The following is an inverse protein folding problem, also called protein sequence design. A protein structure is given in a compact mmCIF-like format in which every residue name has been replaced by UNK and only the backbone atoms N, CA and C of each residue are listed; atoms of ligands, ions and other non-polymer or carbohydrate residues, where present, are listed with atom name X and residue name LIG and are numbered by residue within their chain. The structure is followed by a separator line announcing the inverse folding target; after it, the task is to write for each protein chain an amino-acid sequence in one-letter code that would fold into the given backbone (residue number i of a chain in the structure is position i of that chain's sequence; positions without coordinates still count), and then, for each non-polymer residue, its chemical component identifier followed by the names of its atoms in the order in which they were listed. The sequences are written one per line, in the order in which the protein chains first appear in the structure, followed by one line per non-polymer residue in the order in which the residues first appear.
data_IF_773417494720
#
_entry.id   IF_773417494720
#
_cell.length_a   1.000
_cell.length_b   1.000
_cell.length_c   1.000
_cell.angle_alpha   90.00
_cell.angle_beta   90.00
_cell.angle_gamma   90.00
#
_symmetry.space_group_name_H-M   'P 1'
#
loop_
_entity.id
_entity.type
_entity.pdbx_description
1 polymer ?
#
# COMPACT_ATOMS: atom_id res chain seq x y z
N UNK A 1 23.20 -4.65 -36.36
CA UNK A 1 22.87 -5.62 -35.82
C UNK A 1 22.60 -5.49 -34.15
N UNK A 2 21.31 -5.61 -34.49
CA UNK A 2 20.30 -4.83 -33.15
C UNK A 2 19.89 -6.55 -32.23
N UNK A 3 20.80 -6.55 -30.93
CA UNK A 3 20.18 -7.18 -29.98
C UNK A 3 18.48 -6.70 -29.47
N UNK A 4 17.88 -6.87 -29.56
CA UNK A 4 17.06 -7.30 -29.43
C UNK A 4 16.42 -8.24 -28.12
N UNK A 5 16.21 -7.77 -26.95
CA UNK A 5 15.91 -7.81 -25.79
C UNK A 5 14.64 -8.60 -25.67
N UNK A 6 14.13 -9.93 -25.69
CA UNK A 6 12.92 -10.00 -25.03
C UNK A 6 12.53 -10.01 -23.61
N UNK A 7 11.61 -9.16 -23.39
CA UNK A 7 11.49 -8.83 -22.01
C UNK A 7 10.03 -10.19 -22.28
N UNK A 8 10.49 -11.24 -21.22
CA UNK A 8 9.69 -12.19 -20.97
C UNK A 8 8.62 -11.97 -20.18
N UNK A 9 7.40 -11.40 -20.55
CA UNK A 9 6.26 -11.28 -19.50
C UNK A 9 6.02 -12.35 -18.52
N UNK A 10 6.44 -11.76 -18.00
CA UNK A 10 6.05 -12.45 -16.05
C UNK A 10 4.97 -13.14 -15.87
N UNK A 11 4.64 -14.15 -16.05
CA UNK A 11 2.66 -15.02 -15.36
C UNK A 11 2.93 -14.42 -14.25
N UNK A 12 1.42 -13.99 -14.02
CA UNK A 12 0.78 -13.19 -12.59
C UNK A 12 1.34 -13.80 -11.51
N UNK A 13 0.74 -15.39 -12.31
CA UNK A 13 0.88 -16.74 -11.21
C UNK A 13 1.92 -17.00 -10.90
N UNK A 14 3.39 -16.34 -11.44
CA UNK A 14 4.61 -16.57 -10.60
C UNK A 14 5.43 -15.78 -9.56
N UNK A 15 4.54 -14.52 -9.51
CA UNK A 15 4.94 -13.78 -8.45
C UNK A 15 4.63 -14.54 -7.12
N UNK A 16 4.64 -15.93 -7.23
CA UNK A 16 5.02 -16.43 -6.08
C UNK A 16 6.52 -16.12 -5.37
N UNK A 17 6.78 -15.90 -4.25
CA UNK A 17 8.05 -15.37 -3.42
C UNK A 17 8.86 -16.64 -3.75
N UNK A 18 9.70 -16.49 -4.35
CA UNK A 18 11.22 -17.31 -5.21
C UNK A 18 12.11 -16.87 -4.76
N UNK A 19 12.26 -16.92 -3.40
CA UNK A 19 13.67 -17.36 -2.53
C UNK A 19 14.00 -17.97 -1.33
N UNK A 20 14.65 -19.45 -1.83
CA UNK A 20 14.82 -20.28 -0.71
C UNK A 20 13.85 -20.78 0.32
N UNK A 21 13.34 -22.38 0.22
CA UNK A 21 13.47 -23.24 1.09
C UNK A 21 12.61 -22.58 2.30
N UNK A 22 10.95 -23.33 2.50
CA UNK A 22 10.38 -23.44 3.19
C UNK A 22 9.52 -21.96 4.04
N UNK A 23 8.96 -21.53 3.15
CA UNK A 23 7.68 -20.35 3.35
C UNK A 23 6.29 -21.46 3.61
N UNK A 24 5.70 -21.78 4.50
CA UNK A 24 4.51 -21.82 4.13
C UNK A 24 3.85 -21.35 4.33
N UNK A 25 3.76 -20.18 4.03
CA UNK A 25 2.69 -19.24 4.40
C UNK A 25 2.55 -17.82 3.16
N UNK A 26 1.22 -17.60 2.98
CA UNK A 26 1.10 -16.97 1.76
C UNK A 26 1.65 -15.48 1.64
N UNK A 27 1.67 -15.03 0.60
CA UNK A 27 2.38 -13.50 -0.07
C UNK A 27 1.71 -12.98 -1.11
N UNK A 28 1.29 -11.98 -0.84
CA UNK A 28 0.57 -10.91 -2.37
C UNK A 28 1.61 -9.93 -2.42
N UNK A 29 2.36 -9.63 -3.34
CA UNK A 29 2.59 -8.64 -4.05
C UNK A 29 2.22 -8.25 -4.98
N UNK A 30 1.50 -6.99 -5.38
CA UNK A 30 0.99 -6.18 -6.45
C UNK A 30 1.83 -4.67 -6.47
N UNK A 31 2.40 -4.56 -7.75
CA UNK A 31 3.31 -3.27 -8.10
C UNK A 31 2.66 -2.95 -9.36
N UNK A 32 1.69 -2.04 -9.28
CA UNK A 32 1.59 -1.34 -10.55
C UNK A 32 2.00 -1.07 -11.89
N UNK A 33 3.14 -1.23 -11.88
CA UNK A 33 3.95 -1.76 -12.82
C UNK A 33 4.07 -2.81 -13.94
N UNK A 34 2.67 -3.83 -13.76
CA UNK A 34 2.39 -4.71 -14.85
C UNK A 34 1.07 -4.52 -14.90
N UNK A 35 0.03 -4.75 -14.72
CA UNK A 35 -1.63 -4.18 -14.81
C UNK A 35 -2.59 -3.98 -13.92
N UNK A 36 -3.59 -3.33 -14.21
CA UNK A 36 -4.66 -3.51 -12.85
C UNK A 36 -4.66 -4.75 -12.20
N UNK A 37 -4.96 -4.27 -11.10
CA UNK A 37 -4.87 -5.97 -10.15
C UNK A 37 -5.90 -5.77 -9.13
N UNK A 38 -6.88 -6.97 -8.74
CA UNK A 38 -7.47 -6.95 -7.57
C UNK A 38 -7.20 -8.44 -7.23
N UNK A 39 -6.49 -8.54 -5.84
CA UNK A 39 -6.50 -9.61 -4.81
C UNK A 39 -6.65 -9.73 -3.95
N UNK A 40 -7.08 -10.94 -3.55
CA UNK A 40 -7.76 -10.98 -1.96
C UNK A 40 -6.47 -12.39 -1.21
N UNK A 41 -6.61 -12.50 -0.31
CA UNK A 41 -5.62 -13.31 0.56
C UNK A 41 -5.88 -13.25 1.90
N UNK A 42 -5.86 -14.17 2.82
CA UNK A 42 -6.19 -14.76 4.07
C UNK A 42 -4.92 -15.04 4.57
N UNK A 43 -4.72 -14.32 5.34
CA UNK A 43 -3.04 -14.44 6.31
C UNK A 43 -2.77 -14.53 7.66
N UNK A 44 -2.63 -15.05 8.65
CA UNK A 44 -2.13 -14.69 9.91
C UNK A 44 -3.34 -14.19 10.91
N UNK A 45 -4.95 -14.73 10.80
CA UNK A 45 -5.82 -13.71 11.10
C UNK A 45 -6.25 -12.23 10.08
N UNK A 46 -5.65 -12.35 9.40
CA UNK A 46 -6.62 -11.44 9.06
C UNK A 46 -6.50 -11.43 7.61
N UNK A 47 -7.96 -11.02 6.67
CA UNK A 47 -8.15 -11.29 5.05
C UNK A 47 -7.48 -9.75 4.82
N UNK A 48 -7.17 -10.26 3.96
CA UNK A 48 -6.49 -8.54 3.04
C UNK A 48 -7.27 -8.75 1.36
N UNK A 49 -7.81 -7.38 1.28
CA UNK A 49 -7.84 -7.50 -0.44
C UNK A 49 -7.17 -5.77 -0.96
N UNK A 50 -6.75 -5.96 -2.21
CA UNK A 50 -5.57 -5.12 -3.06
C UNK A 50 -6.52 -4.84 -4.25
N UNK A 51 -6.72 -3.56 -4.43
CA UNK A 51 -7.24 -2.81 -5.84
C UNK A 51 -5.90 -2.19 -5.84
N UNK A 52 -5.22 -2.18 -6.90
CA UNK A 52 -3.94 -1.43 -7.90
C UNK A 52 -4.49 -1.35 -9.13
N UNK A 53 -4.42 0.09 -9.74
CA UNK A 53 -4.64 0.75 -10.83
C UNK A 53 -3.46 1.98 -11.19
N UNK A 54 -3.35 1.31 -12.31
CA UNK A 54 -1.65 2.19 -12.86
C UNK A 54 -2.71 3.42 -13.59
N UNK A 55 -2.22 4.33 -13.17
CA UNK A 55 -2.55 5.77 -14.63
C UNK A 55 -1.63 5.75 -15.46
N UNK A 56 -2.40 5.69 -16.59
CA UNK A 56 -1.86 5.80 -17.98
C UNK A 56 -1.74 4.20 -18.21
N UNK A 57 -1.36 3.98 -19.69
CA UNK A 57 -1.55 2.81 -20.35
C UNK A 57 -0.91 1.26 -19.75
N UNK A 58 0.15 1.49 -18.96
CA UNK A 58 1.44 -0.09 -18.91
C UNK A 58 1.81 0.24 -17.39
N UNK A 59 2.36 1.04 -16.43
CA UNK A 59 3.04 0.99 -15.49
C UNK A 59 2.78 2.40 -14.18
N UNK A 60 2.91 1.90 -13.41
CA UNK A 60 3.08 2.50 -12.26
C UNK A 60 4.14 2.52 -10.93
N UNK A 61 4.04 3.52 -10.37
CA UNK A 61 4.80 4.27 -9.05
C UNK A 61 4.34 3.02 -7.83
N UNK A 62 3.07 2.87 -7.92
CA UNK A 62 2.82 2.13 -6.29
C UNK A 62 3.33 0.29 -6.01
N UNK A 63 2.97 0.21 -4.90
CA UNK A 63 3.57 -0.97 -4.47
C UNK A 63 3.22 -1.36 -3.24
N UNK A 64 1.98 -2.09 -3.58
CA UNK A 64 1.34 -2.72 -2.23
C UNK A 64 2.03 -4.47 -2.01
N UNK A 65 1.77 -4.83 -0.59
CA UNK A 65 3.03 -6.02 0.31
C UNK A 65 1.89 -6.72 0.83
N UNK A 66 1.30 -7.90 1.11
CA UNK A 66 0.94 -8.38 2.18
C UNK A 66 1.66 -9.83 2.68
N UNK A 67 2.71 -9.80 3.61
CA UNK A 67 3.09 -11.39 3.84
C UNK A 67 3.59 -11.67 5.34
N UNK A 68 3.81 -13.03 4.82
CA UNK A 68 4.35 -13.48 6.56
C UNK A 68 5.71 -13.20 6.74
N UNK A 69 5.56 -12.94 7.94
CA UNK A 69 6.88 -13.17 8.70
C UNK A 69 7.16 -14.10 9.99
N UNK A 70 6.22 -14.78 10.03
CA UNK A 70 5.65 -15.52 11.00
C UNK A 70 4.37 -16.45 10.69
N UNK A 71 4.01 -17.83 11.39
CA UNK A 71 2.88 -18.04 11.19
C UNK A 71 1.64 -17.11 12.07
N UNK A 72 2.11 -16.27 12.70
CA UNK A 72 1.46 -15.03 13.80
C UNK A 72 1.56 -13.92 13.06
N UNK A 73 2.20 -13.36 12.30
CA UNK A 73 2.41 -12.53 11.88
C UNK A 73 2.44 -11.94 10.70
N UNK A 74 1.40 -11.19 10.31
CA UNK A 74 1.75 -10.70 8.77
C UNK A 74 2.03 -9.10 8.54
N UNK A 75 2.55 -9.09 7.76
CA UNK A 75 3.12 -7.28 7.40
C UNK A 75 2.48 -7.31 5.88
N UNK A 76 2.21 -5.79 6.24
CA UNK A 76 1.53 -4.93 5.23
C UNK A 76 2.63 -3.87 4.88
N UNK A 77 2.79 -3.37 3.56
CA UNK A 77 3.21 -2.23 3.02
C UNK A 77 2.55 -1.83 1.91
N UNK A 78 2.63 -0.78 2.29
CA UNK A 78 1.83 0.10 0.78
C UNK A 78 2.57 1.43 0.71
N UNK A 79 3.37 1.43 -0.86
CA UNK A 79 4.77 2.64 -1.25
C UNK A 79 3.90 3.09 -2.36
N UNK A 80 4.45 4.48 -2.43
CA UNK A 80 4.15 5.26 -3.58
C UNK A 80 5.30 6.14 -3.85
N UNK A 81 5.91 5.69 -5.28
CA UNK A 81 7.11 6.24 -5.91
C UNK A 81 6.84 7.49 -6.48
N UNK A 82 7.14 8.91 -6.35
CA UNK A 82 7.42 9.95 -6.89
C UNK A 82 7.55 9.36 -8.60
N UNK A 83 6.12 10.41 -9.34
CA UNK A 83 6.37 10.46 -10.53
C UNK A 83 5.08 9.50 -11.17
N UNK A 84 5.09 9.02 -12.30
CA UNK A 84 4.61 7.84 -13.16
C UNK A 84 4.90 7.35 -14.24
N UNK A 85 4.36 6.10 -14.51
CA UNK A 85 4.71 5.70 -15.83
C UNK A 85 6.00 4.83 -15.34
N UNK A 86 6.50 4.87 -16.90
CA UNK A 86 8.08 3.84 -16.37
C UNK A 86 9.02 4.11 -15.33
N UNK A 87 9.90 5.34 -15.16
CA UNK A 87 10.48 5.54 -14.03
C UNK A 87 9.95 5.76 -13.03
N UNK A 88 8.80 5.97 -12.84
CA UNK A 88 8.21 5.43 -11.05
C UNK A 88 8.50 3.91 -11.27
N UNK A 89 7.94 2.97 -11.95
CA UNK A 89 8.04 1.59 -11.96
C UNK A 89 9.55 1.35 -11.36
N UNK A 90 10.35 1.63 -11.92
CA UNK A 90 11.76 1.31 -11.52
C UNK A 90 11.97 1.84 -10.53
N UNK A 91 12.07 2.50 -9.67
CA UNK A 91 11.78 3.14 -8.30
C UNK A 91 10.88 1.94 -7.68
N UNK A 92 9.81 1.59 -7.91
CA UNK A 92 9.19 1.13 -7.39
C UNK A 92 9.74 -0.50 -7.25
N UNK A 93 10.24 -1.14 -8.26
CA UNK A 93 11.30 -2.12 -8.09
C UNK A 93 12.17 -2.00 -7.39
N UNK A 94 12.81 -0.98 -7.35
CA UNK A 94 13.64 -1.05 -6.43
C UNK A 94 13.79 -0.67 -4.98
N UNK A 95 12.41 -0.25 -4.38
CA UNK A 95 11.93 -0.61 -3.11
C UNK A 95 11.49 -1.82 -2.64
N UNK A 96 10.77 -2.37 -3.80
CA UNK A 96 10.59 -4.10 -4.25
C UNK A 96 11.65 -4.96 -3.45
N UNK A 97 12.89 -4.83 -4.28
CA UNK A 97 14.26 -5.42 -3.64
C UNK A 97 15.12 -5.06 -2.75
N UNK A 98 14.59 -3.56 -2.12
CA UNK A 98 15.19 -3.40 -0.65
C UNK A 98 13.90 -4.04 0.40
N UNK A 99 12.59 -4.30 0.05
CA UNK A 99 11.62 -5.12 0.82
C UNK A 99 12.22 -6.03 1.56
N UNK A 100 12.83 -7.15 -0.06
CA UNK A 100 13.03 -8.43 -0.04
C UNK A 100 14.09 -8.62 1.05
N UNK A 101 15.16 -7.56 1.20
CA UNK A 101 15.95 -7.67 1.12
C UNK A 101 16.15 -7.67 2.65
N UNK A 102 15.37 -6.38 3.25
CA UNK A 102 15.25 -6.19 4.25
C UNK A 102 14.20 -6.95 5.44
N UNK A 103 13.13 -8.27 4.42
CA UNK A 103 12.09 -8.72 5.14
C UNK A 103 12.18 -9.30 6.59
N UNK A 104 13.20 -9.54 7.23
CA UNK A 104 13.45 -9.90 8.74
C UNK A 104 13.85 -9.12 9.59
N UNK A 105 13.53 -7.68 9.22
CA UNK A 105 13.57 -7.29 10.23
C UNK A 105 12.11 -6.86 10.69
N UNK A 106 11.61 -6.99 11.81
CA UNK A 106 10.14 -7.23 12.53
C UNK A 106 9.47 -5.86 12.56
N UNK A 107 10.49 -5.35 13.13
CA UNK A 107 10.16 -3.33 13.76
C UNK A 107 9.80 -2.77 12.28
N UNK A 108 8.45 -2.35 12.69
CA UNK A 108 8.11 -1.46 11.55
C UNK A 108 8.87 -0.45 11.15
N UNK A 109 9.34 0.56 12.29
CA UNK A 109 10.43 1.63 11.86
C UNK A 109 11.43 0.87 12.30
N UNK A 110 12.13 0.50 12.31
CA UNK A 110 13.37 -0.09 12.11
C UNK A 110 13.37 -0.83 10.23
N UNK A 111 12.70 -1.23 9.63
CA UNK A 111 12.38 -1.34 8.54
C UNK A 111 12.46 -0.19 7.33
N UNK A 112 11.80 0.81 8.01
CA UNK A 112 11.93 2.14 7.27
C UNK A 112 13.20 2.90 7.17
N UNK A 113 13.49 2.47 8.48
CA UNK A 113 14.64 3.38 8.52
C UNK A 113 16.22 2.51 7.36
N UNK A 114 16.03 1.29 7.61
CA UNK A 114 16.69 0.20 6.87
C UNK A 114 16.29 0.43 5.60
N UNK A 115 15.01 0.60 5.31
CA UNK A 115 15.14 1.06 3.24
C UNK A 115 15.36 2.57 2.86
N UNK A 116 15.51 3.53 4.12
CA UNK A 116 15.78 4.74 3.72
C UNK A 116 17.16 5.44 3.54
N UNK A 117 18.07 4.34 4.68
CA UNK A 117 19.22 4.64 4.33
C UNK A 117 20.16 3.82 3.50
N UNK A 118 19.57 2.36 2.80
CA UNK A 118 19.89 1.85 1.52
C UNK A 118 19.46 2.45 0.07
N UNK A 119 18.06 3.08 0.28
CA UNK A 119 17.76 4.10 -0.77
C UNK A 119 18.14 4.90 -1.17
N UNK A 120 18.89 5.78 0.09
CA UNK A 120 19.12 7.06 -0.62
C UNK A 120 20.66 6.64 -0.86
N UNK A 121 21.70 6.14 -0.54
CA UNK A 121 22.76 5.62 -0.62
C UNK A 121 22.96 5.05 -2.33
N UNK A 122 21.96 4.34 -2.56
CA UNK A 122 22.02 3.71 -4.20
C UNK A 122 21.26 5.11 -5.27
N UNK A 123 19.96 5.81 -4.42
CA UNK A 123 20.22 7.27 -5.33
C UNK A 123 20.88 8.29 -5.37
N UNK A 124 22.12 8.53 -4.65
CA UNK A 124 23.36 8.90 -4.76
C UNK A 124 24.41 8.27 -5.84
N UNK A 125 23.92 7.08 -6.05
CA UNK A 125 25.10 6.81 -6.74
C UNK A 125 24.75 6.87 -8.19
N UNK A 126 23.54 7.84 -8.50
CA UNK A 126 22.89 7.64 -10.15
C UNK A 126 23.28 8.71 -10.86
N UNK A 127 22.42 9.18 -11.49
CA UNK A 127 21.94 10.23 -12.32
C UNK A 127 21.93 11.70 -12.01
N UNK A 128 21.66 12.05 -10.25
CA UNK A 128 21.43 13.01 -9.81
C UNK A 128 19.96 13.24 -9.40
N UNK A 129 18.80 12.13 -10.11
CA UNK A 129 17.48 12.01 -10.20
C UNK A 129 16.85 12.45 -8.72
N UNK A 130 16.23 12.87 -8.20
CA UNK A 130 15.66 13.06 -6.83
C UNK A 130 14.44 12.01 -6.64
N UNK A 131 14.76 10.87 -6.31
CA UNK A 131 13.73 9.45 -6.29
C UNK A 131 13.66 9.52 -4.46
N UNK A 132 11.93 9.38 -4.72
CA UNK A 132 11.75 9.57 -3.32
C UNK A 132 10.45 8.42 -3.49
N UNK A 133 10.34 8.02 -2.32
CA UNK A 133 9.13 7.12 -2.22
C UNK A 133 7.95 7.79 -0.66
N UNK A 134 6.78 7.78 -0.74
CA UNK A 134 6.08 7.51 0.82
C UNK A 134 6.06 6.02 0.89
N UNK A 135 5.74 5.76 2.07
CA UNK A 135 5.45 4.05 2.63
C UNK A 135 4.84 4.32 3.50
N UNK A 136 3.88 3.60 3.84
CA UNK A 136 3.47 2.81 5.23
C UNK A 136 3.75 1.39 5.68
N UNK A 137 3.76 1.43 6.59
CA UNK A 137 4.33 -0.08 6.73
C UNK A 137 3.35 -0.79 8.08
N UNK A 138 3.05 -2.03 8.24
CA UNK A 138 2.27 -1.94 9.57
C UNK A 138 2.57 -3.59 9.39
N UNK A 139 2.71 -4.15 10.65
CA UNK A 139 2.51 -5.59 11.20
C UNK A 139 1.90 -5.47 12.70
N UNK A 140 1.16 -6.78 11.64
CA UNK A 140 -0.24 -7.38 12.48
C UNK A 140 0.36 -8.86 13.81
N UNK A 141 0.10 -8.28 14.55
CA UNK A 141 0.26 -10.31 15.81
C UNK A 141 -1.40 -10.91 15.69
N UNK A 142 -1.40 -11.77 15.15
CA UNK A 142 -2.78 -12.64 15.55
C UNK A 142 -2.88 -13.08 16.47
N UNK A 143 -1.94 -13.06 17.49
CA UNK A 143 -1.75 -13.65 18.99
C UNK A 143 -2.32 -12.82 19.99
N UNK A 144 -2.16 -11.16 19.51
CA UNK A 144 -2.01 -10.10 20.87
C UNK A 144 -3.52 -8.96 19.95
N UNK A 145 -3.69 -9.12 18.46
CA UNK A 145 -4.25 -8.59 17.95
C UNK A 145 -3.70 -6.79 17.66
N UNK A 146 -2.84 -6.97 18.27
CA UNK A 146 -1.82 -5.73 17.96
C UNK A 146 -1.27 -5.93 16.72
N UNK A 147 -1.49 -4.37 16.13
CA UNK A 147 -1.19 -3.54 14.62
C UNK A 147 -0.19 -2.52 14.97
N UNK A 148 0.89 -2.59 14.82
CA UNK A 148 1.91 -1.95 14.65
C UNK A 148 2.15 -1.07 13.63
N UNK A 149 2.59 -0.44 13.08
CA UNK A 149 3.10 1.14 11.77
C UNK A 149 3.66 1.94 11.95
N UNK A 150 4.43 2.33 10.99
CA UNK A 150 5.23 3.62 10.78
C UNK A 150 4.75 4.24 9.53
N UNK A 151 4.94 5.24 9.23
CA UNK A 151 4.68 5.94 8.13
C UNK A 151 6.24 6.66 7.49
N UNK A 152 6.77 6.92 6.26
CA UNK A 152 7.27 7.82 5.59
C UNK A 152 6.92 8.46 4.71
N UNK A 153 6.07 9.39 5.30
CA UNK A 153 5.16 10.73 4.47
C UNK A 153 4.37 10.57 3.86
N UNK A 154 3.22 9.13 3.97
CA UNK A 154 2.19 8.41 2.93
C UNK A 154 1.06 9.00 4.13
N UNK A 155 0.12 8.75 2.92
CA UNK A 155 -1.34 9.26 3.78
C UNK A 155 -1.76 8.03 4.38
N UNK A 156 -2.27 8.74 5.60
CA UNK A 156 -2.43 8.29 6.65
C UNK A 156 -3.53 7.55 6.65
N UNK A 157 -3.82 5.83 7.31
CA UNK A 157 -4.56 5.19 7.33
C UNK A 157 -5.96 5.54 7.93
N UNK A 158 -7.00 4.95 7.43
CA UNK A 158 -8.05 4.69 7.85
C UNK A 158 -8.14 3.47 9.18
N UNK A 159 -8.59 3.37 9.90
CA UNK A 159 -9.41 2.79 10.84
C UNK A 159 -11.13 2.51 11.36
N UNK A 160 -11.18 1.24 10.89
CA UNK A 160 -12.92 1.12 11.06
C UNK A 160 -12.82 -0.13 12.33
N UNK A 161 -13.47 1.03 13.40
CA UNK A 161 -14.16 0.11 14.47
C UNK A 161 -15.72 0.04 14.34
N UNK A 162 -15.29 -1.79 14.22
CA UNK A 162 -16.75 -2.44 13.72
C UNK A 162 -17.76 -2.16 15.25
N UNK A 163 -17.46 -1.89 16.45
CA UNK A 163 -18.21 -1.94 17.13
C UNK A 163 -19.06 -0.80 17.36
N UNK A 164 -17.59 0.62 16.99
CA UNK A 164 -18.49 1.78 17.29
C UNK A 164 -19.08 2.29 15.88
N UNK A 165 -18.54 1.58 14.92
CA UNK A 165 -19.49 1.88 13.20
C UNK A 165 -19.39 3.34 13.08
N UNK A 166 -17.91 3.26 13.23
CA UNK A 166 -17.00 5.25 12.78
C UNK A 166 -15.69 4.24 11.80
N UNK A 167 -15.12 4.78 11.14
CA UNK A 167 -13.92 5.35 10.68
C UNK A 167 -12.82 6.32 11.48
N UNK A 168 -11.57 6.07 11.89
CA UNK A 168 -11.25 7.04 12.68
C UNK A 168 -9.71 7.22 11.65
N UNK A 169 -9.06 8.48 11.91
CA UNK A 169 -7.47 8.38 11.04
C UNK A 169 -6.59 7.48 11.76
N UNK A 170 -5.76 7.20 11.64
CA UNK A 170 -4.57 6.63 12.42
C UNK A 170 -3.02 6.71 12.30
N UNK A 171 -2.24 7.47 13.41
CA UNK A 171 -0.93 7.88 12.90
C UNK A 171 -0.70 9.72 13.25
N UNK A 172 -1.40 10.07 13.94
CA UNK A 172 -1.35 11.54 14.56
C UNK A 172 0.10 11.50 15.07
N UNK A 173 1.04 12.57 14.93
CA UNK A 173 2.25 12.52 15.45
C UNK A 173 3.41 11.45 14.91
N UNK A 174 3.07 10.57 14.19
CA UNK A 174 4.56 9.86 13.07
C UNK A 174 4.12 10.98 11.59
N UNK A 175 4.55 12.04 11.83
CA UNK A 175 5.26 13.14 10.64
C UNK A 175 6.47 12.83 10.41
N UNK A 176 7.05 12.08 9.37
CA UNK A 176 8.66 11.85 8.89
C UNK A 176 8.96 12.21 7.00
N UNK A 177 10.36 12.27 7.26
CA UNK A 177 10.30 12.16 5.52
C UNK A 177 9.99 11.34 4.68
N UNK A 178 9.81 11.51 3.70
CA UNK A 178 9.44 10.31 2.27
C UNK A 178 11.23 9.45 2.29
N UNK A 179 11.63 8.32 2.32
CA UNK A 179 11.86 7.61 1.68
C UNK A 179 12.84 8.72 0.65
N UNK A 180 14.42 8.13 0.83
CA UNK A 180 15.38 8.45 0.18
C UNK A 180 15.32 10.18 0.31
N UNK A 181 14.91 10.75 0.99
CA UNK A 181 14.94 12.31 1.16
C UNK A 181 15.87 13.07 2.20
N UNK A 182 16.36 12.33 3.09
CA UNK A 182 17.10 12.78 4.03
C UNK A 182 18.11 11.17 4.42
N UNK A 183 19.08 11.70 4.21
CA UNK A 183 20.04 10.28 4.94
C UNK A 183 20.11 10.53 6.45
N UNK A 184 19.96 9.28 6.81
CA UNK A 184 19.88 8.93 8.67
C UNK A 184 18.65 9.22 9.36
N UNK A 185 17.44 9.41 8.67
CA UNK A 185 15.90 9.37 9.46
C UNK A 185 15.91 8.45 10.13
N UNK A 186 15.38 8.97 11.22
CA UNK A 186 14.82 7.88 12.23
C UNK A 186 13.31 7.83 12.20
N UNK A 187 12.65 6.73 11.97
CA UNK A 187 11.09 6.69 12.01
C UNK A 187 10.70 5.96 12.98
N UNK A 188 9.35 6.66 13.86
CA UNK A 188 8.40 6.43 14.75
C UNK A 188 7.63 5.42 14.57
N UNK A 189 6.93 4.38 15.32
CA UNK A 189 5.81 3.32 15.03
C UNK A 189 5.37 3.65 16.38
N UNK A 190 3.48 3.93 16.02
CA UNK A 190 2.55 3.40 16.77
C UNK A 190 2.07 1.99 16.44
N UNK A 191 1.34 1.68 17.90
CA UNK A 191 0.32 0.21 17.80
C UNK A 191 -1.11 0.61 17.90
N UNK A 192 -2.17 -0.36 17.95
CA UNK A 192 -3.18 0.36 18.13
C UNK A 192 -3.87 -1.53 18.27
N UNK A 193 -4.17 -1.32 18.79
CA UNK A 193 -5.40 -2.77 19.36
C UNK A 193 -6.51 -3.07 18.05
N UNK A 194 -6.53 -4.16 17.06
CA UNK A 194 -7.55 -4.72 16.76
C UNK A 194 -8.69 -5.58 17.13
N UNK A 195 -10.05 -5.41 17.31
CA UNK A 195 -10.95 -6.31 17.60
C UNK A 195 -11.47 -6.87 16.45
N UNK A 196 -11.64 -8.34 16.36
CA UNK A 196 -12.40 -8.80 15.68
C UNK A 196 -13.67 -7.53 14.88
N UNK A 197 -13.46 -7.75 13.19
CA UNK A 197 -13.92 -7.26 12.91
C UNK A 197 -13.54 -5.71 12.14
N UNK A 198 -12.37 -5.54 13.28
CA UNK A 198 -12.04 -4.09 12.71
C UNK A 198 -11.32 -4.03 11.91
N UNK A 199 -11.09 -2.83 10.90
CA UNK A 199 -10.57 -2.70 9.71
C UNK A 199 -10.01 -1.68 9.41
N UNK A 200 -8.31 -1.97 8.68
CA UNK A 200 -7.72 -0.84 8.45
C UNK A 200 -7.72 -0.58 6.81
N UNK A 201 -7.44 0.28 6.21
CA UNK A 201 -7.78 0.82 4.98
C UNK A 201 -5.98 1.71 4.76
N UNK A 202 -5.72 1.47 4.25
CA UNK A 202 -4.67 2.16 3.56
C UNK A 202 -4.78 2.52 2.09
N UNK A 203 -4.16 3.70 1.71
CA UNK A 203 -4.47 4.30 -0.16
C UNK A 203 -3.42 5.04 -0.52
N UNK A 204 -3.37 4.89 -1.53
CA UNK A 204 -2.40 6.04 -2.20
C UNK A 204 -3.24 7.40 -2.28
N UNK A 205 -2.19 8.43 -2.75
CA UNK A 205 -2.44 10.33 -2.87
C UNK A 205 -3.59 9.94 -3.96
N UNK A 206 -3.10 9.07 -5.19
CA UNK A 206 -4.01 9.35 -6.51
C UNK A 206 -5.60 8.89 -5.82
N UNK A 207 -6.05 8.24 -4.81
CA UNK A 207 -7.47 7.67 -3.99
C UNK A 207 -7.89 9.14 -3.53
N UNK A 208 -7.17 10.15 -2.85
CA UNK A 208 -7.87 11.33 -2.53
C UNK A 208 -7.40 12.79 -3.22
N UNK A 209 -6.39 12.52 -4.39
CA UNK A 209 -6.21 13.45 -5.32
C UNK A 209 -7.22 13.55 -6.95
N UNK A 210 -8.11 13.10 -6.88
CA UNK A 210 -8.92 13.08 -7.81
C UNK A 210 -10.16 13.88 -8.18
N UNK A 211 -9.81 15.02 -9.23
CA UNK A 211 -10.69 16.12 -9.34
C UNK A 211 -11.38 16.18 -10.25
N UNK A 212 -12.82 16.36 -10.61
CA UNK A 212 -13.91 16.87 -11.72
C UNK A 212 -12.78 17.69 -12.60
N UNK A 213 -13.56 17.71 -13.54
CA UNK A 213 -12.34 18.36 -14.62
C UNK A 213 -12.69 20.05 -13.90
N UNK A 214 -13.77 20.48 -13.37
CA UNK A 214 -13.72 21.88 -13.08
C UNK A 214 -13.91 22.06 -11.45
N UNK A 215 -13.70 21.23 -10.68
CA UNK A 215 -14.08 20.80 -9.47
C UNK A 215 -12.77 20.89 -8.19
N UNK A 216 -12.89 20.38 -7.17
CA UNK A 216 -11.86 20.33 -5.79
C UNK A 216 -11.11 19.18 -6.36
N UNK A 217 -9.89 18.68 -5.27
CA UNK A 217 -9.85 17.40 -5.58
C UNK A 217 -10.78 16.58 -4.02
N UNK A 218 -10.68 15.30 -4.15
CA UNK A 218 -11.60 14.25 -3.08
C UNK A 218 -11.29 15.26 -1.57
N UNK A 219 -9.90 14.65 -1.53
CA UNK A 219 -9.38 14.94 -0.48
C UNK A 219 -9.08 14.08 0.82
N UNK A 220 -8.07 13.82 1.72
CA UNK A 220 -8.80 12.31 2.73
C UNK A 220 -9.74 12.62 3.29
N UNK A 221 -10.40 14.15 4.03
CA UNK A 221 -11.87 14.41 4.37
C UNK A 221 -12.98 13.65 3.62
N UNK A 222 -12.77 13.91 2.81
CA UNK A 222 -13.42 13.62 1.11
C UNK A 222 -13.16 12.04 1.29
N UNK A 223 -12.48 11.68 0.96
CA UNK A 223 -12.13 9.97 0.79
C UNK A 223 -12.75 9.75 2.30
N UNK A 224 -12.19 9.59 3.06
CA UNK A 224 -13.33 9.58 4.72
C UNK A 224 -14.44 9.26 4.61
N UNK A 225 -15.10 10.64 4.66
CA UNK A 225 -16.77 10.32 4.24
C UNK A 225 -17.10 9.37 3.43
N UNK A 226 -17.06 9.51 2.14
CA UNK A 226 -17.10 8.81 0.65
C UNK A 226 -17.20 7.07 1.85
N UNK A 227 -15.84 7.02 1.93
CA UNK A 227 -15.14 4.94 2.85
C UNK A 227 -16.56 4.90 4.16
N UNK A 228 -17.00 6.11 4.85
CA UNK A 228 -18.32 6.05 5.86
C UNK A 228 -19.83 5.62 5.03
N UNK A 229 -20.11 6.05 4.32
CA UNK A 229 -20.73 6.13 3.48
C UNK A 229 -20.85 4.88 2.66
N UNK A 230 -19.70 4.49 1.93
CA UNK A 230 -20.01 3.55 1.41
C UNK A 230 -20.12 1.89 2.46
N UNK A 231 -19.43 2.06 3.54
CA UNK A 231 -19.65 1.31 4.78
C UNK A 231 -20.72 1.08 5.22
N UNK A 232 -21.78 2.33 5.64
CA UNK A 232 -23.03 2.09 5.59
C UNK A 232 -24.18 1.66 5.00
N UNK A 233 -23.38 1.66 3.39
CA UNK A 233 -24.34 1.23 2.73
C UNK A 233 -24.40 -0.53 2.42
N UNK A 234 -23.76 -0.99 2.81
CA UNK A 234 -23.51 -2.26 3.67
C UNK A 234 -23.94 -2.95 4.92
N UNK A 235 -24.66 -2.06 5.62
CA UNK A 235 -24.68 -2.08 6.95
C UNK A 235 -23.41 -2.35 8.04
N UNK A 236 -22.54 -2.01 7.60
CA UNK A 236 -21.39 -2.15 8.39
C UNK A 236 -20.31 -3.33 8.51
N UNK A 237 -20.16 -4.00 7.86
CA UNK A 237 -19.81 -5.09 7.75
C UNK A 237 -19.60 -6.27 6.13
N UNK A 238 -19.57 -5.58 5.30
CA UNK A 238 -19.43 -6.35 3.63
C UNK A 238 -18.30 -7.10 3.66
N UNK A 239 -18.63 -8.21 2.72
CA UNK A 239 -17.09 -8.69 2.42
C UNK A 239 -15.89 -7.81 1.83
N UNK A 240 -15.25 -7.88 1.80
CA UNK A 240 -13.64 -7.09 1.79
C UNK A 240 -13.30 -6.31 0.36
N UNK A 241 -13.70 -7.37 -0.94
CA UNK A 241 -13.91 -7.01 -2.22
C UNK A 241 -14.91 -6.24 -2.79
N UNK A 242 -16.08 -6.83 -2.21
CA UNK A 242 -17.35 -5.95 -2.82
C UNK A 242 -17.41 -4.11 -1.82
N UNK A 243 -16.66 -4.23 -0.80
CA UNK A 243 -16.50 -2.90 -0.01
C UNK A 243 -15.15 -1.97 -0.97
N UNK A 244 -14.53 -2.90 -1.24
CA UNK A 244 -13.20 -2.37 -2.08
C UNK A 244 -13.53 -1.65 -3.38
N UNK A 245 -14.29 -2.52 -4.27
CA UNK A 245 -14.84 -2.22 -5.41
C UNK A 245 -15.81 -0.87 -5.03
N UNK A 246 -16.62 -0.89 -4.59
CA UNK A 246 -17.58 -0.03 -4.36
C UNK A 246 -16.90 1.24 -4.09
N UNK A 247 -15.73 0.70 -2.65
CA UNK A 247 -15.26 2.12 -2.58
C UNK A 247 -14.46 3.14 -4.21
N UNK A 248 -13.80 2.07 -4.50
CA UNK A 248 -13.13 2.50 -5.70
C UNK A 248 -14.44 3.26 -6.95
N UNK A 249 -15.57 2.83 -6.74
CA UNK A 249 -16.36 3.24 -7.68
C UNK A 249 -16.70 4.39 -7.40
N UNK A 250 -16.99 4.67 -6.32
CA UNK A 250 -17.07 5.92 -5.74
C UNK A 250 -16.13 6.97 -5.72
N UNK A 251 -14.78 6.94 -5.79
CA UNK A 251 -13.46 7.45 -6.35
C UNK A 251 -13.28 7.98 -7.21
N UNK A 252 -14.00 6.81 -8.33
CA UNK A 252 -14.73 7.25 -9.86
C UNK A 252 -15.61 8.50 -10.24
N UNK A 253 -17.07 8.01 -9.42
CA UNK A 253 -17.93 8.31 -9.34
C UNK A 253 -17.78 10.01 -8.94
N UNK A 254 -16.69 11.00 -7.96
CA UNK A 254 -16.43 12.18 -7.41
C UNK A 254 -15.71 12.63 -8.69
N UNK A 255 -14.43 11.66 -9.70
CA UNK A 255 -14.02 12.17 -10.77
C UNK A 255 -14.84 12.69 -11.35
N UNK A 256 -16.17 12.01 -11.79
CA UNK A 256 -17.11 12.38 -12.83
C UNK A 256 -16.74 12.38 -14.53
N UNK A 257 -15.42 11.89 -14.97
CA UNK A 257 -15.27 11.89 -16.10
C UNK A 257 -14.56 10.22 -16.58
N UNK A 258 -14.39 9.84 -17.62
CA UNK A 258 -14.39 8.88 -17.97
C UNK A 258 -12.99 8.96 -18.67
N UNK A 259 -11.82 8.17 -18.77
CA UNK A 259 -10.59 8.12 -19.37
C UNK A 259 -9.27 7.85 -17.89
N UNK A 260 -7.93 8.39 -18.38
CA UNK A 260 -6.82 8.18 -17.75
C UNK A 260 -6.70 8.61 -16.58
N UNK A 261 -6.26 7.69 -15.42
CA UNK A 261 -5.95 8.65 -14.14
C UNK A 261 -5.06 9.42 -13.99
N UNK A 262 -5.00 10.40 -13.59
CA UNK A 262 -3.89 11.37 -12.80
C UNK A 262 -2.54 10.24 -12.42
N UNK A 263 -2.77 9.82 -11.43
CA UNK A 263 -2.06 9.03 -10.48
C UNK A 263 -2.71 7.66 -10.38
N UNK A 264 -1.62 6.67 -10.10
CA UNK A 264 -2.13 5.16 -9.56
C UNK A 264 -2.60 5.63 -8.65
N UNK A 265 -3.88 4.59 -8.36
CA UNK A 265 -4.79 4.06 -7.40
C UNK A 265 -4.34 3.05 -7.00
N UNK A 266 -4.14 3.12 -5.42
CA UNK A 266 -4.20 1.40 -4.65
C UNK A 266 -4.58 2.01 -3.78
N UNK A 267 -5.58 0.89 -2.98
CA UNK A 267 -6.48 0.54 -2.20
C UNK A 267 -6.07 -0.79 -1.62
N UNK A 268 -5.90 -0.60 -0.05
CA UNK A 268 -5.59 -2.33 0.60
C UNK A 268 -6.36 -2.14 1.64
N UNK A 269 -7.18 -2.68 2.07
CA UNK A 269 -7.84 -3.33 3.08
C UNK A 269 -7.76 -4.68 3.75
N UNK A 270 -7.63 -4.73 4.73
CA UNK A 270 -7.17 -5.50 6.41
C UNK A 270 -8.33 -5.88 7.05
N UNK A 271 -9.02 -7.16 7.10
CA UNK A 271 -9.89 -6.95 8.45
C UNK A 271 -9.35 -8.20 8.87
N UNK A 272 -9.30 -7.76 10.49
CA UNK A 272 -9.07 -8.89 11.56
C UNK A 272 -9.98 -10.10 11.17
N UNK A 273 -10.03 -10.86 11.18
CA UNK A 273 -10.53 -12.39 11.55
C UNK A 273 -11.37 -12.74 13.04
N UNK A 274 -11.94 -13.50 13.46
CA UNK A 274 -12.23 -13.97 14.50
C UNK A 274 -11.11 -14.65 15.04
#
# INVERSE_FOLDING_TARGET
MGLGMKIKKIDPEQLVCSTSAKRPFGCMELWAGNEKAHRSLELAGLESDVIAIPSGAERGGDLSAVFSCSDDIARVVLADCVGHGYDASLVARHVHHLLHKFQDIRDTAGLLTALNDAFTVSSQEGDGTLRMTTVVTGAFDARTGEFTFAYAAHPRMLLWRARESQFIEIGEGLENFPIGFVTGEQYNEQSVRLNTGDMILAFSDGATEVAPPEGEQLTPKGFLRLAESTMSNFGGSPPLPEFSDALLEGVRAYRGVEGELEDDITLLTLRRLP
#
